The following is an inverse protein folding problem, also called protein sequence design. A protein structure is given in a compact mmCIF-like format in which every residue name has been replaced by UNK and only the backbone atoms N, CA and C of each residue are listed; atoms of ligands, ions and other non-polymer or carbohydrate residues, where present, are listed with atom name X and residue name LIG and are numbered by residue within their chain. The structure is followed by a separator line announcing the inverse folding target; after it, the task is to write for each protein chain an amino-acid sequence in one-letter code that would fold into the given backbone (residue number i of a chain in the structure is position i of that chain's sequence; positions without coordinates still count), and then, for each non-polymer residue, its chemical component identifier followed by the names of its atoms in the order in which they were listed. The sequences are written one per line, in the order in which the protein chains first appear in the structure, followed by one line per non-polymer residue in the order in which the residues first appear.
data_IF_725439354185
#
_entry.id   IF_725439354185
#
_cell.length_a   1.000
_cell.length_b   1.000
_cell.length_c   1.000
_cell.angle_alpha   90.00
_cell.angle_beta   90.00
_cell.angle_gamma   90.00
#
_symmetry.space_group_name_H-M   'P 1'
#
loop_
_entity.id
_entity.type
_entity.pdbx_description
1 polymer ?
2 polymer ?
3 polymer ?
4 non-polymer ?
5 water ?
#
loop_
_entity_poly.entity_id
_entity_poly.type
_entity_poly.pdbx_seq_one_letter_code
_entity_poly.pdbx_strand_id
2 'polydeoxyribonucleotide' '(DA)(DA)(DA)(DT)(DT)(DG)(DT)(DT)(DT)(DA)(DT)(DA)(DA)(DA)(DC)(DA)(DG)(DC)(DC)(DC)(DG)' ?
3 'polydeoxyribonucleotide' '(DT)(DT)(DC)(DG)(DG)(DG)(DC)(DT)(DG)(DT)(DT)(DT)(DA)(DT)(DA)(DA)(DA)(DC)(DA)(DA)(DT)' ?
#
# COMPACT_ATOMS: atom_id res chain seq x y z
N UNK A 14 2.76 -27.71 17.80
CA UNK A 14 3.10 -26.72 18.86
C UNK A 14 2.21 -25.47 18.75
N UNK A 15 1.36 -25.28 19.76
CA UNK A 15 0.27 -24.30 19.69
C UNK A 15 0.69 -22.82 19.66
N UNK A 16 1.91 -22.49 20.09
CA UNK A 16 2.31 -21.08 20.20
C UNK A 16 3.39 -20.58 19.22
N UNK A 17 3.67 -21.35 18.18
CA UNK A 17 4.59 -20.90 17.12
C UNK A 17 3.84 -19.97 16.16
N UNK A 18 4.57 -19.17 15.37
CA UNK A 18 3.95 -18.22 14.45
C UNK A 18 3.10 -18.90 13.35
N UNK A 19 1.84 -18.50 13.19
CA UNK A 19 0.99 -19.17 12.19
C UNK A 19 1.40 -18.92 10.74
N UNK A 20 1.04 -19.84 9.82
CA UNK A 20 1.37 -19.63 8.42
C UNK A 20 0.28 -18.84 7.69
N UNK A 21 -0.24 -17.80 8.33
CA UNK A 21 -1.25 -16.93 7.74
C UNK A 21 -0.80 -15.48 7.76
N UNK A 22 -1.13 -14.75 6.69
CA UNK A 22 -0.80 -13.34 6.62
C UNK A 22 -1.72 -12.58 7.57
N UNK A 23 -1.32 -11.38 7.96
CA UNK A 23 -2.21 -10.53 8.73
C UNK A 23 -3.59 -10.37 8.06
N UNK A 24 -3.57 -10.23 6.74
CA UNK A 24 -4.80 -10.08 5.95
C UNK A 24 -5.72 -11.32 6.10
N UNK A 25 -5.17 -12.52 6.03
CA UNK A 25 -5.94 -13.75 6.27
C UNK A 25 -6.54 -13.78 7.69
N UNK A 26 -5.72 -13.47 8.69
CA UNK A 26 -6.15 -13.59 10.09
C UNK A 26 -7.23 -12.55 10.40
N UNK A 27 -7.10 -11.37 9.81
CA UNK A 27 -8.13 -10.35 9.99
C UNK A 27 -9.47 -10.87 9.43
N UNK A 28 -9.43 -11.54 8.27
CA UNK A 28 -10.66 -12.07 7.69
C UNK A 28 -11.28 -13.15 8.58
N UNK A 29 -10.44 -14.04 9.12
CA UNK A 29 -10.91 -15.10 9.98
C UNK A 29 -11.64 -14.50 11.17
N UNK A 30 -11.06 -13.45 11.70
CA UNK A 30 -11.59 -12.79 12.87
C UNK A 30 -12.97 -12.20 12.57
N UNK A 31 -13.04 -11.37 11.53
CA UNK A 31 -14.31 -10.75 11.15
C UNK A 31 -15.37 -11.80 10.75
N UNK A 32 -14.97 -12.82 10.02
CA UNK A 32 -15.92 -13.82 9.57
C UNK A 32 -16.40 -14.76 10.68
N UNK A 33 -15.80 -14.69 11.86
CA UNK A 33 -16.23 -15.52 13.00
C UNK A 33 -17.52 -14.97 13.64
N UNK A 34 -17.91 -13.75 13.29
CA UNK A 34 -19.08 -13.11 13.87
C UNK A 34 -20.30 -13.29 12.98
N UNK A 35 -21.48 -13.35 13.59
CA UNK A 35 -22.73 -13.49 12.84
C UNK A 35 -23.00 -12.27 11.94
N UNK A 36 -22.64 -11.08 12.43
CA UNK A 36 -22.87 -9.84 11.69
C UNK A 36 -21.75 -9.54 10.68
N UNK A 37 -20.71 -10.38 10.66
CA UNK A 37 -19.55 -10.19 9.80
C UNK A 37 -18.92 -8.80 9.98
N UNK A 38 -18.79 -8.39 11.24
CA UNK A 38 -18.10 -7.16 11.60
C UNK A 38 -17.46 -7.30 12.97
N UNK A 39 -16.43 -6.51 13.23
CA UNK A 39 -15.70 -6.63 14.48
C UNK A 39 -14.91 -5.35 14.75
N UNK A 40 -14.95 -4.89 15.99
CA UNK A 40 -14.12 -3.78 16.43
C UNK A 40 -12.63 -4.16 16.39
N UNK A 41 -11.77 -3.15 16.27
CA UNK A 41 -10.32 -3.40 16.26
C UNK A 41 -9.85 -4.16 17.51
N UNK A 42 -10.31 -3.75 18.70
CA UNK A 42 -9.93 -4.43 19.94
C UNK A 42 -10.28 -5.90 19.83
N UNK A 43 -11.49 -6.18 19.40
CA UNK A 43 -11.93 -7.57 19.28
C UNK A 43 -11.11 -8.36 18.29
N UNK A 44 -10.62 -7.72 17.23
CA UNK A 44 -9.72 -8.38 16.28
C UNK A 44 -8.38 -8.73 16.93
N UNK A 45 -7.83 -7.82 17.73
CA UNK A 45 -6.61 -8.13 18.47
C UNK A 45 -6.87 -9.34 19.34
N UNK A 46 -7.96 -9.28 20.10
CA UNK A 46 -8.34 -10.36 21.03
C UNK A 46 -8.53 -11.70 20.32
N UNK A 47 -9.21 -11.67 19.19
CA UNK A 47 -9.50 -12.92 18.45
C UNK A 47 -8.19 -13.56 18.01
N UNK A 48 -7.31 -12.76 17.43
CA UNK A 48 -6.00 -13.25 16.96
C UNK A 48 -5.13 -13.75 18.13
N UNK A 49 -5.06 -12.98 19.22
CA UNK A 49 -4.37 -13.42 20.44
C UNK A 49 -4.92 -14.76 20.91
N UNK A 50 -6.24 -14.87 21.00
CA UNK A 50 -6.90 -16.10 21.48
C UNK A 50 -6.56 -17.31 20.61
N UNK A 51 -6.54 -17.12 19.30
CA UNK A 51 -6.41 -18.24 18.36
C UNK A 51 -4.97 -18.53 17.92
N UNK A 52 -4.10 -17.53 17.98
CA UNK A 52 -2.72 -17.72 17.59
C UNK A 52 -1.84 -17.18 18.71
N UNK A 53 -1.68 -17.95 19.81
CA UNK A 53 -0.99 -17.53 21.03
C UNK A 53 0.40 -16.92 20.82
N UNK A 54 1.03 -17.19 19.68
CA UNK A 54 2.24 -16.47 19.29
C UNK A 54 2.09 -14.95 19.49
N UNK A 55 0.96 -14.39 19.08
CA UNK A 55 0.73 -12.97 19.23
C UNK A 55 0.41 -12.54 20.66
N UNK A 56 -0.02 -13.46 21.52
CA UNK A 56 -0.27 -13.12 22.93
C UNK A 56 1.01 -13.21 23.76
N UNK A 57 1.96 -14.05 23.36
CA UNK A 57 3.11 -14.36 24.20
C UNK A 57 4.48 -14.04 23.63
N UNK A 58 4.62 -13.99 22.31
CA UNK A 58 5.93 -13.85 21.71
C UNK A 58 6.08 -12.57 20.89
N UNK A 59 5.20 -12.37 19.90
CA UNK A 59 5.28 -11.20 19.03
C UNK A 59 5.58 -9.91 19.80
N UNK A 60 6.52 -9.12 19.29
CA UNK A 60 6.75 -7.75 19.74
C UNK A 60 5.47 -6.92 19.60
N UNK A 61 5.34 -5.88 20.43
CA UNK A 61 4.16 -5.00 20.39
C UNK A 61 3.69 -4.51 18.99
N UNK A 62 4.61 -4.30 18.05
CA UNK A 62 4.26 -3.77 16.73
C UNK A 62 3.34 -4.62 15.85
N UNK A 63 3.02 -5.84 16.26
CA UNK A 63 2.12 -6.64 15.45
C UNK A 63 0.76 -5.93 15.31
N UNK A 64 0.37 -5.18 16.35
CA UNK A 64 -0.87 -4.45 16.35
C UNK A 64 -0.84 -3.30 15.36
N UNK A 65 0.30 -2.60 15.28
CA UNK A 65 0.53 -1.60 14.24
C UNK A 65 0.32 -2.25 12.86
N UNK A 66 0.82 -3.46 12.69
CA UNK A 66 0.72 -4.16 11.42
C UNK A 66 -0.73 -4.52 11.10
N UNK A 67 -1.52 -4.87 12.11
CA UNK A 67 -2.95 -5.10 11.90
C UNK A 67 -3.61 -3.81 11.38
N UNK A 68 -3.32 -2.68 12.01
CA UNK A 68 -3.98 -1.42 11.63
C UNK A 68 -3.55 -1.02 10.22
N UNK A 69 -2.27 -1.19 9.92
CA UNK A 69 -1.72 -0.97 8.58
C UNK A 69 -2.48 -1.76 7.52
N UNK A 70 -2.69 -3.06 7.77
CA UNK A 70 -3.44 -3.92 6.85
C UNK A 70 -4.91 -3.52 6.65
N UNK A 71 -5.57 -3.16 7.76
CA UNK A 71 -6.92 -2.61 7.70
C UNK A 71 -7.05 -1.42 6.75
N UNK A 72 -6.13 -0.46 6.87
CA UNK A 72 -6.12 0.72 5.99
C UNK A 72 -5.64 0.42 4.56
N UNK A 73 -4.65 -0.44 4.44
CA UNK A 73 -4.03 -0.75 3.15
C UNK A 73 -4.98 -1.44 2.18
N UNK A 74 -5.67 -2.46 2.66
CA UNK A 74 -6.49 -3.31 1.81
C UNK A 74 -7.91 -2.79 1.70
N UNK A 75 -8.34 -2.54 0.47
CA UNK A 75 -9.69 -2.01 0.21
C UNK A 75 -10.82 -3.00 0.56
N UNK A 76 -10.51 -4.28 0.71
CA UNK A 76 -11.50 -5.23 1.18
C UNK A 76 -11.94 -4.99 2.63
N UNK A 77 -11.10 -4.33 3.43
CA UNK A 77 -11.48 -4.00 4.81
C UNK A 77 -12.05 -2.61 4.84
N UNK A 78 -13.35 -2.55 5.16
CA UNK A 78 -14.12 -1.32 5.12
C UNK A 78 -14.59 -0.99 6.53
N UNK A 79 -14.37 0.25 6.92
CA UNK A 79 -14.77 0.72 8.23
C UNK A 79 -16.22 1.20 8.22
N UNK A 80 -17.02 0.74 9.18
CA UNK A 80 -18.40 1.15 9.33
C UNK A 80 -18.61 1.73 10.72
N UNK A 81 -19.00 3.00 10.78
CA UNK A 81 -19.29 3.65 12.05
C UNK A 81 -20.78 3.52 12.36
N UNK A 82 -21.06 3.19 13.62
CA UNK A 82 -22.42 2.87 14.06
C UNK A 82 -23.34 4.09 14.03
N UNK A 83 -24.64 3.82 13.95
CA UNK A 83 -25.68 4.86 13.90
C UNK A 83 -25.61 5.86 15.07
N UNK A 84 -24.88 5.49 16.12
CA UNK A 84 -24.80 6.28 17.36
C UNK A 84 -24.06 7.60 17.23
N UNK A 85 -22.90 7.57 16.61
CA UNK A 85 -21.99 8.70 16.62
C UNK A 85 -21.13 8.72 17.87
N UNK A 86 -20.17 7.80 18.03
CA UNK A 86 -19.85 6.72 17.08
C UNK A 86 -19.24 5.50 17.80
N UNK A 87 -19.53 4.32 17.29
CA UNK A 87 -18.75 3.11 17.55
C UNK A 87 -18.41 2.54 16.18
N UNK A 88 -17.18 2.07 15.98
CA UNK A 88 -16.80 1.69 14.62
C UNK A 88 -16.34 0.24 14.52
N UNK A 89 -16.82 -0.44 13.49
CA UNK A 89 -16.47 -1.83 13.22
C UNK A 89 -15.70 -1.92 11.92
N UNK A 90 -14.86 -2.94 11.84
CA UNK A 90 -14.23 -3.31 10.58
C UNK A 90 -15.03 -4.44 9.97
N UNK A 91 -15.28 -4.32 8.67
CA UNK A 91 -16.06 -5.28 7.91
C UNK A 91 -15.27 -5.69 6.70
N UNK A 92 -15.75 -6.73 6.04
CA UNK A 92 -15.22 -7.13 4.76
C UNK A 92 -16.20 -6.64 3.70
N UNK A 93 -15.66 -5.96 2.70
CA UNK A 93 -16.43 -5.53 1.55
C UNK A 93 -17.37 -6.66 1.12
N UNK A 94 -18.67 -6.35 0.95
CA UNK A 94 -19.71 -7.33 0.58
C UNK A 94 -19.42 -8.19 -0.65
N UNK A 95 -18.73 -7.63 -1.64
CA UNK A 95 -18.39 -8.33 -2.87
C UNK A 95 -17.05 -9.07 -2.75
N UNK A 96 -16.34 -8.86 -1.65
CA UNK A 96 -15.03 -9.50 -1.43
C UNK A 96 -15.11 -10.76 -0.59
N UNK A 97 -16.14 -10.86 0.23
CA UNK A 97 -16.14 -11.85 1.30
C UNK A 97 -16.34 -13.27 0.80
N UNK A 98 -15.31 -14.08 0.95
CA UNK A 98 -15.36 -15.50 0.62
C UNK A 98 -15.89 -16.31 1.80
N UNK A 99 -16.07 -15.64 2.94
CA UNK A 99 -16.43 -16.29 4.20
C UNK A 99 -15.43 -17.36 4.60
N UNK A 100 -14.15 -17.08 4.33
CA UNK A 100 -13.06 -17.84 4.91
C UNK A 100 -13.18 -17.75 6.42
N UNK A 101 -13.56 -18.86 7.06
CA UNK A 101 -13.44 -19.01 8.51
C UNK A 101 -12.29 -19.97 8.82
N UNK A 102 -11.76 -19.89 10.04
CA UNK A 102 -10.57 -20.67 10.44
C UNK A 102 -10.78 -22.20 10.32
N UNK A 103 -12.04 -22.64 10.42
CA UNK A 103 -12.37 -24.05 10.22
C UNK A 103 -12.42 -24.39 8.74
N UNK B 16 21.99 19.57 -2.56
CA UNK B 16 21.43 18.18 -2.76
C UNK B 16 20.99 17.50 -1.46
N UNK B 17 19.84 17.94 -0.94
CA UNK B 17 19.18 17.17 0.10
C UNK B 17 18.07 16.34 -0.53
N UNK B 18 17.62 15.35 0.21
CA UNK B 18 16.49 14.53 -0.17
C UNK B 18 15.31 15.46 -0.35
N UNK B 19 14.62 15.36 -1.49
CA UNK B 19 13.54 16.28 -1.77
C UNK B 19 12.30 15.93 -0.95
N UNK B 20 11.42 16.91 -0.74
CA UNK B 20 10.29 16.68 0.15
C UNK B 20 9.08 16.16 -0.61
N UNK B 21 9.29 15.19 -1.50
CA UNK B 21 8.21 14.55 -2.26
C UNK B 21 8.30 13.04 -2.08
N UNK B 22 7.15 12.39 -2.05
CA UNK B 22 7.06 10.94 -1.91
C UNK B 22 7.54 10.25 -3.18
N UNK B 23 7.89 8.97 -3.10
CA UNK B 23 8.21 8.20 -4.31
C UNK B 23 7.02 8.20 -5.32
N UNK B 24 5.82 8.07 -4.80
CA UNK B 24 4.61 8.11 -5.63
C UNK B 24 4.54 9.44 -6.42
N UNK B 25 4.85 10.55 -5.76
CA UNK B 25 4.82 11.86 -6.41
C UNK B 25 5.90 11.95 -7.48
N UNK B 26 7.12 11.53 -7.15
CA UNK B 26 8.24 11.64 -8.11
C UNK B 26 8.05 10.74 -9.32
N UNK B 27 7.44 9.58 -9.11
CA UNK B 27 7.15 8.66 -10.22
C UNK B 27 6.21 9.32 -11.21
N UNK B 28 5.21 10.03 -10.69
CA UNK B 28 4.28 10.79 -11.52
C UNK B 28 4.99 11.90 -12.29
N UNK B 29 5.93 12.59 -11.65
CA UNK B 29 6.70 13.63 -12.33
C UNK B 29 7.41 13.02 -13.54
N UNK B 30 8.02 11.86 -13.33
CA UNK B 30 8.80 11.21 -14.38
C UNK B 30 7.89 10.84 -15.53
N UNK B 31 6.80 10.15 -15.23
CA UNK B 31 5.91 9.64 -16.27
C UNK B 31 5.28 10.80 -17.04
N UNK B 32 4.86 11.82 -16.30
CA UNK B 32 4.18 12.95 -16.92
C UNK B 32 5.12 13.90 -17.65
N UNK B 33 6.42 13.69 -17.53
CA UNK B 33 7.41 14.48 -18.29
C UNK B 33 7.48 14.05 -19.75
N UNK B 34 6.94 12.88 -20.10
CA UNK B 34 7.04 12.39 -21.48
C UNK B 34 5.83 12.80 -22.33
N UNK B 35 6.01 12.79 -23.65
CA UNK B 35 4.91 13.10 -24.56
C UNK B 35 3.75 12.15 -24.32
N UNK B 36 4.03 10.86 -24.29
CA UNK B 36 2.98 9.85 -24.30
C UNK B 36 2.48 9.39 -22.91
N UNK B 37 2.94 10.05 -21.85
CA UNK B 37 2.53 9.75 -20.47
C UNK B 37 2.74 8.27 -20.11
N UNK B 38 3.91 7.78 -20.53
CA UNK B 38 4.33 6.43 -20.25
C UNK B 38 5.85 6.37 -20.19
N UNK B 39 6.39 5.54 -19.30
CA UNK B 39 7.84 5.45 -19.10
C UNK B 39 8.28 4.09 -18.59
N UNK B 40 9.39 3.60 -19.09
CA UNK B 40 9.97 2.36 -18.58
C UNK B 40 10.58 2.57 -17.20
N UNK B 41 10.70 1.49 -16.44
CA UNK B 41 11.31 1.52 -15.11
C UNK B 41 12.67 2.16 -15.11
N UNK B 42 13.53 1.77 -16.06
CA UNK B 42 14.90 2.27 -16.08
C UNK B 42 14.94 3.77 -16.34
N UNK B 43 14.00 4.25 -17.15
CA UNK B 43 13.90 5.68 -17.43
C UNK B 43 13.34 6.42 -16.22
N UNK B 44 12.54 5.74 -15.39
CA UNK B 44 12.04 6.37 -14.17
C UNK B 44 13.21 6.56 -13.22
N UNK B 45 14.06 5.54 -13.11
CA UNK B 45 15.26 5.62 -12.26
C UNK B 45 16.10 6.81 -12.69
N UNK B 46 16.46 6.83 -13.98
CA UNK B 46 17.27 7.89 -14.57
C UNK B 46 16.65 9.27 -14.36
N UNK B 47 15.36 9.39 -14.61
CA UNK B 47 14.68 10.67 -14.44
C UNK B 47 14.82 11.17 -13.00
N UNK B 48 14.60 10.30 -12.02
CA UNK B 48 14.65 10.69 -10.61
C UNK B 48 16.08 11.12 -10.26
N UNK B 49 17.06 10.31 -10.67
CA UNK B 49 18.48 10.61 -10.48
C UNK B 49 18.88 11.97 -11.04
N UNK B 50 18.44 12.24 -12.26
CA UNK B 50 18.82 13.47 -12.96
C UNK B 50 18.25 14.72 -12.29
N UNK B 51 17.02 14.63 -11.78
CA UNK B 51 16.34 15.81 -11.23
C UNK B 51 16.53 15.93 -9.73
N UNK B 52 16.82 14.83 -9.06
CA UNK B 52 17.02 14.84 -7.61
C UNK B 52 18.28 14.09 -7.26
N UNK B 53 19.43 14.76 -7.34
CA UNK B 53 20.72 14.07 -7.25
C UNK B 53 21.00 13.40 -5.91
N UNK B 54 20.20 13.69 -4.89
CA UNK B 54 20.22 12.89 -3.66
C UNK B 54 20.18 11.40 -3.98
N UNK B 55 19.31 11.01 -4.92
CA UNK B 55 19.17 9.60 -5.26
C UNK B 55 20.29 9.09 -6.16
N UNK B 56 20.86 9.97 -6.98
CA UNK B 56 22.04 9.62 -7.79
C UNK B 56 23.28 9.42 -6.93
N UNK B 57 23.44 10.21 -5.87
CA UNK B 57 24.71 10.29 -5.15
C UNK B 57 24.70 9.88 -3.69
N UNK B 58 23.57 9.96 -3.00
CA UNK B 58 23.55 9.71 -1.56
C UNK B 58 22.71 8.50 -1.15
N UNK B 59 21.49 8.40 -1.65
CA UNK B 59 20.58 7.32 -1.24
C UNK B 59 21.25 5.96 -1.28
N UNK B 60 20.94 5.13 -0.30
CA UNK B 60 21.34 3.72 -0.31
C UNK B 60 20.68 3.05 -1.51
N UNK B 61 21.30 1.97 -2.05
CA UNK B 61 20.80 1.31 -3.27
C UNK B 61 19.33 0.86 -3.21
N UNK B 62 18.81 0.60 -2.01
CA UNK B 62 17.42 0.17 -1.83
C UNK B 62 16.35 1.14 -2.33
N UNK B 63 16.73 2.38 -2.58
CA UNK B 63 15.76 3.33 -3.13
C UNK B 63 15.12 2.80 -4.41
N UNK B 64 15.90 2.09 -5.24
CA UNK B 64 15.35 1.49 -6.45
C UNK B 64 14.28 0.42 -6.13
N UNK B 65 14.50 -0.37 -5.07
CA UNK B 65 13.52 -1.35 -4.64
C UNK B 65 12.24 -0.62 -4.23
N UNK B 66 12.38 0.53 -3.56
CA UNK B 66 11.21 1.31 -3.14
C UNK B 66 10.42 1.82 -4.34
N UNK B 67 11.10 2.22 -5.41
CA UNK B 67 10.41 2.60 -6.64
C UNK B 67 9.57 1.43 -7.17
N UNK B 68 10.18 0.27 -7.31
CA UNK B 68 9.45 -0.90 -7.83
C UNK B 68 8.27 -1.24 -6.91
N UNK B 69 8.50 -1.22 -5.60
CA UNK B 69 7.45 -1.44 -4.61
C UNK B 69 6.28 -0.49 -4.84
N UNK B 70 6.58 0.80 -4.99
CA UNK B 70 5.54 1.79 -5.27
C UNK B 70 4.73 1.53 -6.54
N UNK B 71 5.40 1.20 -7.63
CA UNK B 71 4.73 0.95 -8.88
C UNK B 71 3.75 -0.22 -8.72
N UNK B 72 4.18 -1.30 -8.08
CA UNK B 72 3.29 -2.46 -7.86
C UNK B 72 2.23 -2.22 -6.81
N UNK B 73 2.56 -1.49 -5.75
CA UNK B 73 1.63 -1.29 -4.63
C UNK B 73 0.43 -0.45 -5.00
N UNK B 74 0.68 0.66 -5.67
CA UNK B 74 -0.36 1.63 -5.99
C UNK B 74 -1.06 1.28 -7.29
N UNK B 75 -2.38 1.14 -7.19
CA UNK B 75 -3.19 0.83 -8.36
C UNK B 75 -3.18 1.94 -9.41
N UNK B 76 -2.85 3.16 -8.99
CA UNK B 76 -2.75 4.28 -9.94
C UNK B 76 -1.65 4.06 -10.95
N UNK B 77 -0.68 3.20 -10.64
CA UNK B 77 0.37 2.86 -11.59
C UNK B 77 0.02 1.57 -12.31
N UNK B 78 -0.16 1.68 -13.61
CA UNK B 78 -0.65 0.59 -14.44
C UNK B 78 0.43 0.26 -15.45
N UNK B 79 0.91 -0.97 -15.40
CA UNK B 79 1.92 -1.43 -16.32
C UNK B 79 1.21 -1.72 -17.63
N UNK B 80 1.89 -1.48 -18.74
CA UNK B 80 1.30 -1.62 -20.06
C UNK B 80 2.35 -1.98 -21.06
N UNK B 81 2.08 -3.03 -21.81
CA UNK B 81 2.96 -3.42 -22.88
C UNK B 81 2.55 -2.58 -24.08
N UNK B 82 3.53 -2.15 -24.87
CA UNK B 82 3.24 -1.51 -26.15
C UNK B 82 2.29 -2.39 -26.96
N UNK B 83 1.68 -1.83 -27.99
CA UNK B 83 0.85 -2.62 -28.90
C UNK B 83 1.71 -3.68 -29.58
N UNK B 84 3.00 -3.35 -29.79
CA UNK B 84 3.96 -4.25 -30.40
C UNK B 84 4.50 -5.34 -29.45
N UNK B 85 4.12 -5.27 -28.17
CA UNK B 85 4.44 -6.33 -27.21
C UNK B 85 5.85 -6.31 -26.63
N UNK B 86 6.70 -5.43 -27.14
CA UNK B 86 8.13 -5.49 -26.88
C UNK B 86 8.59 -4.71 -25.66
N UNK B 87 7.95 -3.59 -25.36
CA UNK B 87 8.33 -2.75 -24.23
C UNK B 87 7.25 -2.75 -23.17
N UNK B 88 7.68 -2.73 -21.90
CA UNK B 88 6.77 -2.60 -20.77
C UNK B 88 6.89 -1.18 -20.21
N UNK B 89 5.77 -0.48 -20.17
CA UNK B 89 5.71 0.90 -19.70
C UNK B 89 4.88 0.99 -18.45
N UNK B 90 5.25 1.94 -17.60
CA UNK B 90 4.38 2.37 -16.54
C UNK B 90 3.62 3.61 -16.97
N UNK B 91 2.36 3.65 -16.58
CA UNK B 91 1.44 4.72 -16.94
C UNK B 91 0.65 5.03 -15.70
N UNK B 92 -0.20 6.05 -15.78
CA UNK B 92 -1.03 6.46 -14.66
C UNK B 92 -2.53 6.19 -14.93
N UNK B 93 -3.23 5.65 -13.94
CA UNK B 93 -4.65 5.33 -14.09
C UNK B 93 -5.53 6.60 -14.27
N UNK B 94 -6.40 6.62 -15.31
CA UNK B 94 -7.33 7.71 -15.60
C UNK B 94 -8.29 8.12 -14.48
N UNK B 95 -8.77 7.17 -13.68
CA UNK B 95 -9.63 7.53 -12.53
C UNK B 95 -8.84 8.20 -11.40
N UNK B 96 -7.53 8.29 -11.53
CA UNK B 96 -6.72 8.99 -10.55
C UNK B 96 -5.49 9.60 -11.18
N UNK B 97 -5.66 10.32 -12.29
CA UNK B 97 -4.55 11.16 -12.80
C UNK B 97 -4.85 12.63 -12.49
N UNK B 98 -4.18 13.14 -11.47
CA UNK B 98 -4.32 14.54 -11.08
C UNK B 98 -3.33 15.37 -11.88
N UNK B 99 -2.54 14.69 -12.69
CA UNK B 99 -1.56 15.29 -13.58
C UNK B 99 -0.50 16.13 -12.86
N UNK B 100 0.36 15.45 -12.12
CA UNK B 100 1.45 16.05 -11.41
C UNK B 100 2.67 16.15 -12.29
N UNK B 101 3.22 17.33 -12.40
CA UNK B 101 4.46 17.55 -13.12
C UNK B 101 5.44 18.36 -12.25
N UNK B 102 6.74 18.12 -12.43
CA UNK B 102 7.82 18.84 -11.71
C UNK B 102 7.59 20.34 -11.61
N UNK B 103 7.23 20.96 -12.73
CA UNK B 103 7.08 22.42 -12.80
C UNK B 103 6.08 22.96 -11.78
N UNK B 104 5.15 22.12 -11.36
CA UNK B 104 4.14 22.50 -10.37
C UNK B 104 4.72 22.61 -8.96
N UNK B 105 5.91 22.06 -8.74
CA UNK B 105 6.54 22.09 -7.42
C UNK B 105 7.36 23.36 -7.16
N UNK B 106 7.50 24.24 -8.14
CA UNK B 106 8.43 25.37 -8.02
C UNK B 106 7.72 26.62 -7.51
N UNK B 107 8.21 27.18 -6.39
CA UNK B 107 7.74 28.45 -5.86
C UNK B 107 8.48 29.55 -6.59
N UNK B 108 7.77 30.61 -6.97
CA UNK B 108 8.48 31.81 -7.42
C UNK B 108 9.20 32.41 -6.22
N UNK B 109 10.37 33.01 -6.46
CA UNK B 109 11.18 33.50 -5.34
C UNK B 109 10.57 34.76 -4.69
N UNK B 110 10.50 34.73 -3.36
CA UNK B 110 10.05 35.85 -2.54
C UNK B 110 11.21 36.36 -1.67
#
# INVERSE_FOLDING_TARGET
GPGPSRPSASWQNSVSERPPYSYMAMIQFAINSTERKRMTLKDIYTWIEDHFPYFKHIAKPGWKNSIRHNLSLHDMFVRETSANGKVSFWTIHPSANRYLTLDQVFKPLDPGSPQLPEHLESQQKRPNPELRRNMTIKTELP
GPGPSRPSASWQNSVSERPPYSYMAMIQFAINSTERKRMTLKDIYTWIEDHFPYFKHIAKPGWKNSIRHNLSLHDMFVRETSANGKVSFWTIHPSANRYLTLDQVFKPLDPGSPQLPEHLESQQKRPNPELRRNMTIKTELP
#
